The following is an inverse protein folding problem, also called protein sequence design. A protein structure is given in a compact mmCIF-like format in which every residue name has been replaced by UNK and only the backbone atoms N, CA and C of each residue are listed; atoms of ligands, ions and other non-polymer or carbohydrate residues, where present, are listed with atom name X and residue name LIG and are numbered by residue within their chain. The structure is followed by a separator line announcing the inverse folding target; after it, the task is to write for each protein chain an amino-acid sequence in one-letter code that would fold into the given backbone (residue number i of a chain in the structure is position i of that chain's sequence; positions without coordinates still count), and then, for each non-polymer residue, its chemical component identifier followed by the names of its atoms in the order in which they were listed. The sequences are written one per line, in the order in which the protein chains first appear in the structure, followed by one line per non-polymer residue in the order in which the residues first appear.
data_IF_806034979382
#
_entry.id   IF_806034979382
#
_cell.length_a   1.000
_cell.length_b   1.000
_cell.length_c   1.000
_cell.angle_alpha   90.00
_cell.angle_beta   90.00
_cell.angle_gamma   90.00
#
_symmetry.space_group_name_H-M   'P 1'
#
loop_
_entity.id
_entity.type
_entity.pdbx_description
1 polymer ?
2 water ?
#
# COMPACT_ATOMS: atom_id res chain seq x y z
N UNK A 4 -7.60 6.87 7.65
CA UNK A 4 -9.05 6.99 7.62
C UNK A 4 -9.78 5.67 7.35
N UNK A 5 -9.58 5.12 6.15
CA UNK A 5 -10.21 3.87 5.69
C UNK A 5 -9.65 2.64 6.43
N UNK A 6 -10.56 1.73 6.83
CA UNK A 6 -10.22 0.49 7.51
C UNK A 6 -10.14 -0.63 6.47
N UNK A 7 -8.94 -1.19 6.31
CA UNK A 7 -8.68 -2.27 5.37
C UNK A 7 -8.84 -3.64 6.02
N UNK A 8 -9.60 -4.52 5.35
CA UNK A 8 -9.89 -5.89 5.80
C UNK A 8 -9.16 -6.90 4.93
N UNK A 9 -8.54 -7.91 5.56
CA UNK A 9 -7.81 -8.98 4.88
C UNK A 9 -8.74 -10.11 4.48
N UNK A 10 -8.84 -10.35 3.16
CA UNK A 10 -9.71 -11.38 2.58
C UNK A 10 -8.92 -12.22 1.57
N UNK A 11 -9.54 -13.31 1.12
CA UNK A 11 -9.03 -14.20 0.08
C UNK A 11 -10.16 -14.38 -0.92
N UNK A 12 -9.86 -14.27 -2.22
CA UNK A 12 -10.89 -14.45 -3.24
C UNK A 12 -11.22 -15.93 -3.48
N UNK A 13 -12.07 -16.22 -4.49
CA UNK A 13 -12.52 -17.55 -4.90
C UNK A 13 -11.36 -18.53 -5.15
N UNK A 14 -10.27 -18.04 -5.76
CA UNK A 14 -9.06 -18.82 -6.08
C UNK A 14 -8.17 -19.03 -4.86
N UNK A 15 -8.08 -18.01 -4.00
CA UNK A 15 -7.26 -18.03 -2.79
C UNK A 15 -6.27 -16.88 -2.72
N UNK A 16 -6.33 -15.95 -3.68
CA UNK A 16 -5.47 -14.77 -3.76
C UNK A 16 -5.80 -13.80 -2.61
N UNK A 17 -4.77 -13.40 -1.84
CA UNK A 17 -4.90 -12.48 -0.71
C UNK A 17 -5.19 -11.08 -1.21
N UNK A 18 -6.29 -10.47 -0.71
CA UNK A 18 -6.72 -9.13 -1.09
C UNK A 18 -6.98 -8.27 0.13
N UNK A 19 -7.10 -6.95 -0.08
CA UNK A 19 -7.41 -5.99 0.96
C UNK A 19 -8.65 -5.20 0.55
N UNK A 20 -9.69 -5.21 1.40
CA UNK A 20 -10.93 -4.49 1.13
C UNK A 20 -11.03 -3.25 2.00
N UNK A 21 -11.08 -2.09 1.34
CA UNK A 21 -11.19 -0.80 2.00
C UNK A 21 -12.55 -0.18 1.87
N UNK A 22 -13.26 -0.02 3.00
CA UNK A 22 -14.59 0.60 3.06
C UNK A 22 -14.38 2.10 3.33
N UNK A 23 -14.74 2.91 2.35
CA UNK A 23 -14.59 4.37 2.41
C UNK A 23 -15.87 5.16 2.20
N UNK A 24 -15.77 6.46 1.83
CA UNK A 24 -16.98 7.28 1.65
C UNK A 24 -17.76 7.02 0.36
N UNK A 25 -17.06 6.84 -0.77
CA UNK A 25 -17.68 6.60 -2.08
C UNK A 25 -18.06 5.14 -2.28
N UNK A 26 -17.28 4.24 -1.68
CA UNK A 26 -17.53 2.81 -1.79
C UNK A 26 -16.42 1.88 -1.36
N UNK A 27 -16.50 0.66 -1.89
CA UNK A 27 -15.58 -0.46 -1.64
C UNK A 27 -14.36 -0.37 -2.56
N UNK A 28 -13.15 -0.47 -1.98
CA UNK A 28 -11.90 -0.47 -2.73
C UNK A 28 -11.26 -1.86 -2.61
N UNK A 29 -10.95 -2.48 -3.75
CA UNK A 29 -10.32 -3.80 -3.77
C UNK A 29 -8.88 -3.65 -4.25
N UNK A 30 -7.94 -4.08 -3.41
CA UNK A 30 -6.50 -3.99 -3.63
C UNK A 30 -5.80 -5.32 -3.38
N UNK A 31 -4.51 -5.41 -3.75
CA UNK A 31 -3.65 -6.55 -3.48
C UNK A 31 -3.09 -6.36 -2.05
N UNK A 32 -2.30 -7.31 -1.51
CA UNK A 32 -1.76 -7.17 -0.15
C UNK A 32 -0.73 -6.03 0.00
N UNK A 33 -0.16 -5.51 -1.12
CA UNK A 33 0.77 -4.37 -1.14
C UNK A 33 0.04 -3.03 -1.40
N UNK A 34 -1.31 -3.03 -1.34
CA UNK A 34 -2.23 -1.90 -1.53
C UNK A 34 -2.33 -1.40 -2.99
N UNK A 35 -1.80 -2.15 -3.97
CA UNK A 35 -1.90 -1.77 -5.38
C UNK A 35 -3.37 -1.93 -5.84
N UNK A 36 -4.00 -0.86 -6.39
CA UNK A 36 -5.43 -0.95 -6.74
C UNK A 36 -5.77 -1.94 -7.86
N UNK A 37 -6.95 -2.55 -7.76
CA UNK A 37 -7.50 -3.49 -8.74
C UNK A 37 -8.80 -2.90 -9.29
N UNK A 38 -9.81 -2.76 -8.42
CA UNK A 38 -11.11 -2.22 -8.79
C UNK A 38 -11.75 -1.48 -7.62
N UNK A 39 -12.76 -0.65 -7.94
CA UNK A 39 -13.56 0.12 -7.00
C UNK A 39 -15.04 -0.13 -7.28
N UNK A 40 -15.81 -0.37 -6.22
CA UNK A 40 -17.26 -0.61 -6.29
C UNK A 40 -17.99 0.49 -5.53
N UNK A 41 -18.84 1.25 -6.24
CA UNK A 41 -19.64 2.31 -5.64
C UNK A 41 -20.83 1.67 -4.93
N UNK A 42 -21.27 2.26 -3.81
CA UNK A 42 -22.40 1.75 -3.02
C UNK A 42 -23.73 1.62 -3.78
N UNK A 43 -24.16 2.52 -4.71
CA UNK A 43 -25.45 2.30 -5.41
C UNK A 43 -25.50 1.00 -6.21
N UNK A 44 -24.33 0.52 -6.66
CA UNK A 44 -24.15 -0.73 -7.40
C UNK A 44 -24.33 -1.94 -6.45
N UNK A 45 -23.98 -1.78 -5.16
CA UNK A 45 -24.11 -2.83 -4.14
C UNK A 45 -25.60 -2.98 -3.77
N UNK A 46 -26.18 -4.11 -4.16
CA UNK A 46 -27.58 -4.48 -3.95
C UNK A 46 -27.78 -5.15 -2.60
N UNK A 47 -26.85 -6.05 -2.22
CA UNK A 47 -26.94 -6.88 -1.03
C UNK A 47 -25.55 -7.28 -0.51
N UNK A 48 -25.50 -7.61 0.79
CA UNK A 48 -24.35 -8.12 1.50
C UNK A 48 -24.83 -9.32 2.31
N UNK A 49 -24.07 -10.43 2.29
CA UNK A 49 -24.40 -11.66 2.99
C UNK A 49 -23.18 -12.15 3.76
N UNK A 50 -23.41 -12.76 4.93
CA UNK A 50 -22.38 -13.36 5.76
C UNK A 50 -22.81 -14.80 6.05
N UNK A 51 -21.90 -15.74 5.80
CA UNK A 51 -22.13 -17.15 6.07
C UNK A 51 -20.87 -17.67 6.75
N UNK A 52 -20.85 -17.52 8.07
CA UNK A 52 -19.71 -17.88 8.91
C UNK A 52 -18.51 -16.99 8.65
N UNK A 53 -17.43 -17.57 8.11
CA UNK A 53 -16.17 -16.93 7.75
C UNK A 53 -16.24 -16.18 6.41
N UNK A 54 -17.28 -16.46 5.60
CA UNK A 54 -17.45 -15.90 4.25
C UNK A 54 -18.42 -14.73 4.18
N UNK A 55 -18.15 -13.78 3.27
CA UNK A 55 -18.96 -12.60 2.99
C UNK A 55 -19.19 -12.51 1.47
N UNK A 56 -20.48 -12.48 1.06
CA UNK A 56 -20.86 -12.39 -0.36
C UNK A 56 -21.47 -11.02 -0.65
N UNK A 57 -21.15 -10.46 -1.82
CA UNK A 57 -21.69 -9.17 -2.25
C UNK A 57 -22.45 -9.27 -3.57
N UNK A 58 -23.69 -8.75 -3.61
CA UNK A 58 -24.50 -8.72 -4.83
C UNK A 58 -24.27 -7.36 -5.47
N UNK A 59 -23.63 -7.38 -6.64
CA UNK A 59 -23.24 -6.21 -7.42
C UNK A 59 -24.07 -6.10 -8.70
N UNK A 60 -24.58 -4.89 -8.99
CA UNK A 60 -25.35 -4.60 -10.20
C UNK A 60 -24.36 -4.22 -11.32
N UNK A 61 -24.56 -4.78 -12.50
CA UNK A 61 -23.71 -4.44 -13.64
C UNK A 61 -24.40 -3.36 -14.47
N UNK A 62 -23.60 -2.52 -15.19
CA UNK A 62 -24.09 -1.47 -16.10
C UNK A 62 -25.06 -2.06 -17.15
N UNK A 63 -24.97 -3.40 -17.34
CA UNK A 63 -25.80 -4.20 -18.24
C UNK A 63 -27.23 -4.36 -17.70
N UNK A 64 -27.37 -4.31 -16.37
CA UNK A 64 -28.64 -4.42 -15.66
C UNK A 64 -28.72 -5.61 -14.72
N UNK A 65 -28.02 -6.70 -15.06
CA UNK A 65 -28.02 -7.97 -14.27
C UNK A 65 -27.21 -7.83 -12.97
N UNK A 66 -27.37 -8.80 -12.07
CA UNK A 66 -26.66 -8.81 -10.76
C UNK A 66 -25.78 -10.06 -10.61
N UNK A 67 -24.55 -9.88 -10.12
CA UNK A 67 -23.59 -11.00 -9.92
C UNK A 67 -23.09 -10.98 -8.48
N UNK A 68 -22.59 -12.12 -7.97
CA UNK A 68 -22.14 -12.24 -6.55
C UNK A 68 -20.62 -12.35 -6.46
N UNK A 69 -20.02 -11.59 -5.52
CA UNK A 69 -18.56 -11.64 -5.28
C UNK A 69 -18.29 -12.34 -3.95
N UNK A 70 -17.40 -13.33 -3.95
CA UNK A 70 -17.07 -14.09 -2.74
C UNK A 70 -15.77 -13.62 -2.09
N UNK A 71 -15.81 -13.39 -0.76
CA UNK A 71 -14.65 -13.02 0.05
C UNK A 71 -14.53 -13.96 1.26
N UNK A 72 -13.48 -14.80 1.24
CA UNK A 72 -13.19 -15.78 2.30
C UNK A 72 -12.32 -15.12 3.35
N UNK A 73 -12.62 -15.35 4.65
CA UNK A 73 -11.86 -14.77 5.75
C UNK A 73 -11.45 -15.79 6.81
N UNK A 74 -10.45 -15.43 7.63
CA UNK A 74 -9.83 -16.24 8.67
C UNK A 74 -10.80 -16.70 9.75
N UNK A 75 -11.74 -15.82 10.16
CA UNK A 75 -12.70 -16.13 11.22
C UNK A 75 -14.07 -15.51 11.00
N UNK A 76 -15.05 -15.92 11.82
CA UNK A 76 -16.42 -15.39 11.81
C UNK A 76 -16.42 -13.94 12.34
N UNK A 77 -15.52 -13.60 13.29
CA UNK A 77 -15.40 -12.22 13.79
C UNK A 77 -14.81 -11.28 12.74
N UNK A 78 -13.85 -11.78 11.93
CA UNK A 78 -13.26 -11.03 10.83
C UNK A 78 -14.33 -10.74 9.77
N UNK A 79 -15.18 -11.77 9.45
CA UNK A 79 -16.30 -11.66 8.50
C UNK A 79 -17.35 -10.67 9.00
N UNK A 80 -17.69 -10.72 10.31
CA UNK A 80 -18.64 -9.80 10.95
C UNK A 80 -18.15 -8.36 10.91
N UNK A 81 -16.83 -8.18 11.02
CA UNK A 81 -16.17 -6.88 10.94
C UNK A 81 -16.30 -6.28 9.55
N UNK A 82 -16.15 -7.11 8.49
CA UNK A 82 -16.31 -6.64 7.10
C UNK A 82 -17.79 -6.45 6.76
N UNK A 83 -18.66 -7.39 7.18
CA UNK A 83 -20.11 -7.31 6.96
C UNK A 83 -20.67 -6.02 7.58
N UNK A 84 -20.29 -5.73 8.86
CA UNK A 84 -20.71 -4.52 9.58
C UNK A 84 -20.22 -3.27 8.87
N UNK A 85 -18.97 -3.29 8.37
CA UNK A 85 -18.35 -2.16 7.67
C UNK A 85 -19.12 -1.80 6.39
N UNK A 86 -19.54 -2.78 5.59
CA UNK A 86 -20.31 -2.57 4.37
C UNK A 86 -21.76 -2.12 4.69
N UNK A 87 -22.38 -2.76 5.70
CA UNK A 87 -23.76 -2.52 6.16
C UNK A 87 -23.96 -1.18 6.92
N UNK A 88 -23.07 -0.82 7.86
CA UNK A 88 -23.16 0.37 8.72
C UNK A 88 -22.58 1.65 8.12
N UNK A 89 -21.55 1.55 7.24
CA UNK A 89 -20.98 2.73 6.55
C UNK A 89 -21.87 3.04 5.33
N UNK A 90 -23.01 2.32 5.22
CA UNK A 90 -24.11 2.47 4.27
C UNK A 90 -25.19 3.27 4.99
N UNK A 91 -25.23 3.19 6.34
CA UNK A 91 -26.12 3.96 7.21
C UNK A 91 -25.49 5.36 7.47
N UNK A 92 -24.42 5.66 6.70
CA UNK A 92 -23.63 6.88 6.68
C UNK A 92 -23.58 7.40 5.24
N UNK A 93 -23.75 6.49 4.25
CA UNK A 93 -23.78 6.75 2.81
C UNK A 93 -25.22 7.08 2.40
N UNK A 94 -26.14 6.15 2.65
CA UNK A 94 -27.56 6.24 2.34
C UNK A 94 -28.40 6.61 3.57
N UNK A 95 -28.56 7.92 3.78
CA UNK A 95 -29.30 8.54 4.89
C UNK A 95 -30.74 8.88 4.46
N UNK A 96 -31.72 8.78 5.39
CA UNK A 96 -33.13 9.07 5.12
C UNK A 96 -33.95 9.32 6.41
N UNK A 97 -34.62 10.50 6.50
CA UNK A 97 -35.50 10.89 7.61
C UNK A 97 -36.48 12.03 7.25
N UNK A 98 -37.47 12.26 8.13
CA UNK A 98 -38.48 13.31 8.02
C UNK A 98 -37.81 14.63 8.44
N UNK A 99 -38.34 15.76 7.94
CA UNK A 99 -37.85 17.10 8.29
C UNK A 99 -38.89 17.73 9.23
N UNK A 100 -40.12 17.93 8.74
CA UNK A 100 -41.21 18.49 9.54
C UNK A 100 -41.99 17.33 10.18
N UNK A 101 -41.71 17.08 11.47
CA UNK A 101 -42.35 16.02 12.26
C UNK A 101 -43.60 16.50 12.99
N UNK B 3 12.69 15.77 23.47
CA UNK B 3 11.41 15.80 22.76
C UNK B 3 10.44 14.76 23.31
N UNK B 4 9.21 15.19 23.59
CA UNK B 4 8.14 14.33 24.09
C UNK B 4 7.45 13.62 22.95
N UNK B 5 6.31 14.17 22.49
CA UNK B 5 5.53 13.63 21.36
C UNK B 5 6.03 14.27 20.07
N UNK B 6 6.44 13.43 19.10
CA UNK B 6 6.99 13.85 17.81
C UNK B 6 5.97 13.58 16.70
N UNK B 7 5.57 14.63 15.98
CA UNK B 7 4.53 14.57 14.96
C UNK B 7 5.06 14.35 13.55
N UNK B 8 4.49 13.36 12.85
CA UNK B 8 4.86 12.97 11.49
C UNK B 8 3.74 13.34 10.52
N UNK B 9 4.08 13.94 9.37
CA UNK B 9 3.13 14.32 8.34
C UNK B 9 2.87 13.16 7.38
N UNK B 10 1.60 12.72 7.32
CA UNK B 10 1.14 11.60 6.48
C UNK B 10 -0.11 12.00 5.69
N UNK B 11 -0.50 11.14 4.76
CA UNK B 11 -1.71 11.24 3.96
C UNK B 11 -2.41 9.89 4.05
N UNK B 12 -3.73 9.88 4.29
CA UNK B 12 -4.46 8.61 4.38
C UNK B 12 -4.76 8.02 2.98
N UNK B 13 -5.54 6.92 2.94
CA UNK B 13 -5.95 6.20 1.74
C UNK B 13 -6.59 7.10 0.67
N UNK B 14 -7.40 8.09 1.11
CA UNK B 14 -8.07 9.04 0.23
C UNK B 14 -7.14 10.16 -0.25
N UNK B 15 -6.26 10.61 0.65
CA UNK B 15 -5.30 11.67 0.38
C UNK B 15 -5.36 12.82 1.37
N UNK B 16 -6.18 12.67 2.43
CA UNK B 16 -6.36 13.66 3.48
C UNK B 16 -5.09 13.75 4.33
N UNK B 17 -4.57 14.98 4.51
CA UNK B 17 -3.36 15.26 5.28
C UNK B 17 -3.64 15.07 6.76
N UNK B 18 -2.82 14.22 7.41
CA UNK B 18 -2.94 13.91 8.84
C UNK B 18 -1.60 14.09 9.56
N UNK B 19 -1.64 14.11 10.89
CA UNK B 19 -0.45 14.20 11.73
C UNK B 19 -0.44 13.05 12.71
N UNK B 20 0.63 12.25 12.71
CA UNK B 20 0.75 11.10 13.60
C UNK B 20 1.74 11.42 14.72
N UNK B 21 1.21 11.48 15.94
CA UNK B 21 1.98 11.78 17.14
C UNK B 21 2.41 10.51 17.83
N UNK B 22 3.72 10.27 17.82
CA UNK B 22 4.29 9.08 18.44
C UNK B 22 4.76 9.45 19.85
N UNK B 23 3.97 9.01 20.82
CA UNK B 23 4.24 9.25 22.24
C UNK B 23 4.53 7.98 23.02
N UNK B 24 4.59 8.05 24.37
CA UNK B 24 4.87 6.84 25.15
C UNK B 24 3.66 5.90 25.31
N UNK B 25 2.43 6.46 25.45
CA UNK B 25 1.18 5.72 25.63
C UNK B 25 0.77 4.98 24.35
N UNK B 26 0.99 5.63 23.20
CA UNK B 26 0.66 5.10 21.90
C UNK B 26 0.78 6.09 20.76
N UNK B 27 -0.09 5.91 19.75
CA UNK B 27 -0.20 6.65 18.50
C UNK B 27 -1.40 7.61 18.56
N UNK B 28 -1.18 8.88 18.20
CA UNK B 28 -2.26 9.85 18.16
C UNK B 28 -2.46 10.31 16.72
N UNK B 29 -3.70 10.19 16.23
CA UNK B 29 -4.03 10.61 14.87
C UNK B 29 -4.84 11.89 14.93
N UNK B 30 -4.31 12.93 14.27
CA UNK B 30 -4.89 14.28 14.23
C UNK B 30 -4.97 14.80 12.81
N UNK B 31 -5.66 15.94 12.63
CA UNK B 31 -5.77 16.66 11.38
C UNK B 31 -4.52 17.56 11.28
N UNK B 32 -4.40 18.32 10.17
CA UNK B 32 -3.31 19.26 9.88
C UNK B 32 -3.16 20.37 10.93
N UNK B 33 -4.27 20.74 11.61
CA UNK B 33 -4.36 21.78 12.64
C UNK B 33 -4.27 21.22 14.09
N UNK B 34 -3.88 19.93 14.22
CA UNK B 34 -3.69 19.17 15.47
C UNK B 34 -4.99 18.80 16.20
N UNK B 35 -6.17 18.98 15.55
CA UNK B 35 -7.46 18.60 16.16
C UNK B 35 -7.53 17.06 16.25
N UNK B 36 -7.77 16.48 17.45
CA UNK B 36 -7.77 15.01 17.58
C UNK B 36 -8.87 14.26 16.84
N UNK B 37 -8.54 13.05 16.36
CA UNK B 37 -9.46 12.15 15.65
C UNK B 37 -9.53 10.83 16.43
N UNK B 38 -8.41 10.07 16.42
CA UNK B 38 -8.25 8.75 17.04
C UNK B 38 -6.99 8.67 17.90
N UNK B 39 -6.97 7.71 18.85
CA UNK B 39 -5.86 7.42 19.74
C UNK B 39 -5.70 5.90 19.81
N UNK B 40 -4.54 5.38 19.38
CA UNK B 40 -4.27 3.95 19.33
C UNK B 40 -3.20 3.58 20.36
N UNK B 41 -3.55 2.72 21.32
CA UNK B 41 -2.59 2.24 22.33
C UNK B 41 -1.71 1.16 21.70
N UNK B 42 -0.44 1.06 22.13
CA UNK B 42 0.53 0.09 21.63
C UNK B 42 0.09 -1.41 21.76
N UNK B 43 -0.57 -1.90 22.85
CA UNK B 43 -0.98 -3.33 22.89
C UNK B 43 -1.95 -3.73 21.77
N UNK B 44 -2.73 -2.76 21.27
CA UNK B 44 -3.69 -2.93 20.18
C UNK B 44 -2.94 -3.07 18.83
N UNK B 45 -1.73 -2.46 18.72
CA UNK B 45 -0.88 -2.54 17.52
C UNK B 45 -0.23 -3.94 17.45
N UNK B 46 -0.66 -4.72 16.45
CA UNK B 46 -0.22 -6.10 16.18
C UNK B 46 1.02 -6.15 15.30
N UNK B 47 1.08 -5.26 14.30
CA UNK B 47 2.14 -5.23 13.29
C UNK B 47 2.35 -3.82 12.72
N UNK B 48 3.58 -3.56 12.23
CA UNK B 48 3.99 -2.33 11.56
C UNK B 48 4.81 -2.74 10.35
N UNK B 49 4.56 -2.13 9.18
CA UNK B 49 5.25 -2.41 7.92
C UNK B 49 5.63 -1.11 7.21
N UNK B 50 6.76 -1.12 6.49
CA UNK B 50 7.24 -0.03 5.64
C UNK B 50 7.52 -0.59 4.25
N UNK B 51 6.94 0.05 3.24
CA UNK B 51 7.13 -0.32 1.85
C UNK B 51 7.38 0.97 1.08
N UNK B 52 8.65 1.35 1.03
CA UNK B 52 9.11 2.59 0.41
C UNK B 52 8.63 3.79 1.17
N UNK B 53 7.77 4.61 0.53
CA UNK B 53 7.15 5.84 1.05
C UNK B 53 5.97 5.54 1.98
N UNK B 54 5.43 4.30 1.93
CA UNK B 54 4.25 3.89 2.72
C UNK B 54 4.55 3.12 4.00
N UNK B 55 3.69 3.31 5.02
CA UNK B 55 3.73 2.65 6.32
C UNK B 55 2.35 2.07 6.63
N UNK B 56 2.27 0.74 6.89
CA UNK B 56 1.01 0.04 7.19
C UNK B 56 1.00 -0.41 8.64
N UNK B 57 -0.16 -0.29 9.30
CA UNK B 57 -0.35 -0.72 10.70
C UNK B 57 -1.48 -1.71 10.85
N UNK B 58 -1.25 -2.82 11.56
CA UNK B 58 -2.29 -3.78 11.87
C UNK B 58 -2.78 -3.48 13.30
N UNK B 59 -4.05 -3.05 13.45
CA UNK B 59 -4.59 -2.71 14.76
C UNK B 59 -5.80 -3.61 15.15
N UNK B 60 -5.77 -4.13 16.37
CA UNK B 60 -6.78 -5.03 16.94
C UNK B 60 -8.00 -4.21 17.37
N UNK B 61 -9.19 -4.58 16.86
CA UNK B 61 -10.45 -3.93 17.18
C UNK B 61 -11.03 -4.47 18.49
N UNK B 62 -11.99 -3.73 19.07
CA UNK B 62 -12.68 -4.08 20.32
C UNK B 62 -13.45 -5.39 20.20
N UNK B 63 -13.89 -5.72 18.96
CA UNK B 63 -14.61 -6.93 18.57
C UNK B 63 -13.70 -8.16 18.58
N UNK B 64 -12.39 -7.95 18.41
CA UNK B 64 -11.40 -9.02 18.38
C UNK B 64 -10.66 -9.16 17.07
N UNK B 65 -11.29 -8.71 15.96
CA UNK B 65 -10.72 -8.78 14.61
C UNK B 65 -9.64 -7.71 14.38
N UNK B 66 -8.82 -7.90 13.35
CA UNK B 66 -7.74 -6.97 13.00
C UNK B 66 -8.03 -6.24 11.67
N UNK B 67 -7.63 -4.95 11.59
CA UNK B 67 -7.73 -4.14 10.38
C UNK B 67 -6.38 -3.52 10.03
N UNK B 68 -6.17 -3.08 8.77
CA UNK B 68 -4.92 -2.45 8.31
C UNK B 68 -5.15 -0.95 8.02
N UNK B 69 -4.27 -0.09 8.55
CA UNK B 69 -4.33 1.35 8.33
C UNK B 69 -3.13 1.75 7.45
N UNK B 70 -3.40 2.43 6.33
CA UNK B 70 -2.39 2.88 5.38
C UNK B 70 -2.04 4.35 5.60
N UNK B 71 -0.73 4.66 5.65
CA UNK B 71 -0.20 6.01 5.78
C UNK B 71 0.83 6.26 4.68
N UNK B 72 0.47 7.14 3.73
CA UNK B 72 1.30 7.52 2.59
C UNK B 72 2.16 8.72 3.00
N UNK B 73 3.44 8.71 2.63
CA UNK B 73 4.36 9.80 2.97
C UNK B 73 5.16 10.31 1.77
N UNK B 74 5.70 11.53 1.90
CA UNK B 74 6.47 12.27 0.89
C UNK B 74 7.71 11.53 0.39
N UNK B 75 8.44 10.86 1.30
CA UNK B 75 9.67 10.15 0.96
C UNK B 75 9.88 8.86 1.75
N UNK B 76 10.87 8.05 1.35
CA UNK B 76 11.26 6.82 2.03
C UNK B 76 11.93 7.17 3.37
N UNK B 77 12.62 8.33 3.43
CA UNK B 77 13.28 8.87 4.63
C UNK B 77 12.24 9.24 5.70
N UNK B 78 11.11 9.84 5.26
CA UNK B 78 9.99 10.22 6.12
C UNK B 78 9.28 8.96 6.64
N UNK B 79 9.06 7.95 5.77
CA UNK B 79 8.42 6.67 6.13
C UNK B 79 9.28 5.90 7.14
N UNK B 80 10.61 5.90 6.94
CA UNK B 80 11.59 5.26 7.83
C UNK B 80 11.53 5.88 9.22
N UNK B 81 11.37 7.22 9.27
CA UNK B 81 11.26 8.00 10.49
C UNK B 81 10.03 7.63 11.30
N UNK B 82 8.89 7.40 10.63
CA UNK B 82 7.65 7.02 11.30
C UNK B 82 7.70 5.55 11.70
N UNK B 83 8.23 4.67 10.81
CA UNK B 83 8.35 3.23 11.09
C UNK B 83 9.20 2.99 12.33
N UNK B 84 10.39 3.60 12.42
CA UNK B 84 11.31 3.48 13.55
C UNK B 84 10.68 4.04 14.82
N UNK B 85 9.90 5.13 14.71
CA UNK B 85 9.20 5.77 15.85
C UNK B 85 8.17 4.80 16.47
N UNK B 86 7.38 4.10 15.65
CA UNK B 86 6.37 3.14 16.12
C UNK B 86 7.01 1.89 16.70
N UNK B 87 8.03 1.33 16.03
CA UNK B 87 8.72 0.11 16.41
C UNK B 87 9.63 0.29 17.65
N UNK B 88 10.49 1.33 17.66
CA UNK B 88 11.45 1.55 18.75
C UNK B 88 10.81 2.05 20.05
N UNK B 89 9.58 2.61 19.97
CA UNK B 89 8.81 3.10 21.13
C UNK B 89 7.85 1.99 21.64
N UNK B 90 7.42 1.07 20.74
CA UNK B 90 6.57 -0.07 21.11
C UNK B 90 7.41 -1.06 21.92
N UNK B 91 8.67 -1.31 21.47
CA UNK B 91 9.65 -2.17 22.14
C UNK B 91 10.06 -1.55 23.49
N UNK B 92 9.99 -0.20 23.58
CA UNK B 92 10.27 0.59 24.79
C UNK B 92 9.08 0.48 25.76
N UNK B 93 7.85 0.38 25.21
CA UNK B 93 6.60 0.26 25.94
C UNK B 93 6.48 -1.15 26.57
N UNK C 3 27.33 11.02 -3.55
CA UNK C 3 27.04 9.64 -3.17
C UNK C 3 25.51 9.33 -3.13
N UNK C 4 24.71 10.25 -3.69
CA UNK C 4 23.25 10.12 -3.73
C UNK C 4 22.74 9.38 -4.96
N UNK C 5 22.68 10.10 -6.10
CA UNK C 5 22.23 9.56 -7.39
C UNK C 5 23.45 9.01 -8.16
N UNK C 6 23.56 7.68 -8.15
CA UNK C 6 24.67 6.92 -8.74
C UNK C 6 24.36 6.47 -10.17
N UNK C 7 25.27 6.76 -11.12
CA UNK C 7 25.09 6.43 -12.54
C UNK C 7 25.88 5.22 -13.00
N UNK C 8 25.20 4.27 -13.65
CA UNK C 8 25.75 3.02 -14.17
C UNK C 8 25.75 3.04 -15.70
N UNK C 9 26.87 2.62 -16.31
CA UNK C 9 27.03 2.56 -17.76
C UNK C 9 26.50 1.24 -18.31
N UNK C 10 25.50 1.33 -19.19
CA UNK C 10 24.85 0.17 -19.82
C UNK C 10 24.73 0.37 -21.33
N UNK C 11 24.33 -0.70 -22.03
CA UNK C 11 24.02 -0.71 -23.46
C UNK C 11 22.65 -1.36 -23.60
N UNK C 12 21.75 -0.78 -24.41
CA UNK C 12 20.42 -1.36 -24.60
C UNK C 12 20.45 -2.55 -25.57
N UNK C 13 19.26 -3.08 -25.92
CA UNK C 13 19.05 -4.21 -26.83
C UNK C 13 19.74 -4.03 -28.20
N UNK C 14 19.73 -2.80 -28.73
CA UNK C 14 20.36 -2.44 -30.01
C UNK C 14 21.87 -2.28 -29.89
N UNK C 15 22.32 -1.71 -28.77
CA UNK C 15 23.74 -1.47 -28.49
C UNK C 15 24.04 -0.01 -28.16
N UNK C 16 22.99 0.82 -28.04
CA UNK C 16 23.10 2.24 -27.71
C UNK C 16 23.55 2.41 -26.26
N UNK C 17 24.62 3.20 -26.05
CA UNK C 17 25.20 3.47 -24.72
C UNK C 17 24.26 4.37 -23.92
N UNK C 18 23.88 3.92 -22.71
CA UNK C 18 22.99 4.64 -21.81
C UNK C 18 23.57 4.77 -20.41
N UNK C 19 22.98 5.64 -19.59
CA UNK C 19 23.37 5.83 -18.19
C UNK C 19 22.15 5.62 -17.31
N UNK C 20 22.24 4.69 -16.35
CA UNK C 20 21.14 4.41 -15.43
C UNK C 20 21.43 5.00 -14.05
N UNK C 21 20.62 5.99 -13.69
CA UNK C 21 20.70 6.68 -12.40
C UNK C 21 19.81 6.03 -11.38
N UNK C 22 20.43 5.46 -10.34
CA UNK C 22 19.71 4.81 -9.25
C UNK C 22 19.59 5.79 -8.08
N UNK C 23 18.38 6.32 -7.90
CA UNK C 23 18.04 7.27 -6.84
C UNK C 23 17.14 6.65 -5.78
N UNK C 24 16.72 7.44 -4.75
CA UNK C 24 15.85 6.86 -3.70
C UNK C 24 14.41 6.63 -4.15
N UNK C 25 13.90 7.44 -5.11
CA UNK C 25 12.53 7.36 -5.64
C UNK C 25 12.36 6.38 -6.81
N UNK C 26 13.38 6.29 -7.67
CA UNK C 26 13.33 5.41 -8.83
C UNK C 26 14.57 5.39 -9.71
N UNK C 27 14.38 4.86 -10.92
CA UNK C 27 15.38 4.66 -11.97
C UNK C 27 15.28 5.78 -13.01
N UNK C 28 16.42 6.42 -13.34
CA UNK C 28 16.52 7.46 -14.36
C UNK C 28 17.32 6.92 -15.54
N UNK C 29 16.75 6.99 -16.76
CA UNK C 29 17.46 6.52 -17.96
C UNK C 29 17.85 7.70 -18.83
N UNK C 30 19.15 7.86 -19.08
CA UNK C 30 19.73 8.95 -19.86
C UNK C 30 20.64 8.44 -20.99
N UNK C 31 21.13 9.38 -21.82
CA UNK C 31 22.11 9.13 -22.87
C UNK C 31 23.50 9.28 -22.21
N UNK C 32 24.59 9.13 -22.99
CA UNK C 32 25.98 9.27 -22.50
C UNK C 32 26.27 10.65 -21.93
N UNK C 33 25.64 11.68 -22.53
CA UNK C 33 25.82 13.09 -22.16
C UNK C 33 24.86 13.55 -21.05
N UNK C 34 24.18 12.59 -20.37
CA UNK C 34 23.22 12.77 -19.28
C UNK C 34 21.88 13.41 -19.68
N UNK C 35 21.59 13.52 -21.00
CA UNK C 35 20.31 14.06 -21.47
C UNK C 35 19.18 13.07 -21.13
N UNK C 36 18.12 13.50 -20.39
CA UNK C 36 17.07 12.55 -19.98
C UNK C 36 16.25 11.94 -21.11
N UNK C 37 15.82 10.68 -20.91
CA UNK C 37 14.99 9.92 -21.84
C UNK C 37 13.68 9.56 -21.13
N UNK C 38 13.78 8.76 -20.06
CA UNK C 38 12.64 8.26 -19.30
C UNK C 38 12.99 8.08 -17.82
N UNK C 39 11.94 7.99 -16.98
CA UNK C 39 12.04 7.79 -15.53
C UNK C 39 11.09 6.65 -15.14
N UNK C 40 11.59 5.70 -14.33
CA UNK C 40 10.81 4.54 -13.88
C UNK C 40 10.72 4.57 -12.35
N UNK C 41 9.49 4.68 -11.82
CA UNK C 41 9.25 4.68 -10.39
C UNK C 41 9.33 3.24 -9.88
N UNK C 42 9.83 3.06 -8.63
CA UNK C 42 9.99 1.74 -8.00
C UNK C 42 8.69 0.90 -7.90
N UNK C 43 7.46 1.45 -7.61
CA UNK C 43 6.26 0.58 -7.57
C UNK C 43 5.94 -0.13 -8.89
N UNK C 44 6.36 0.48 -10.01
CA UNK C 44 6.19 -0.05 -11.37
C UNK C 44 7.17 -1.24 -11.60
N UNK C 45 8.35 -1.20 -10.93
CA UNK C 45 9.36 -2.26 -11.02
C UNK C 45 8.89 -3.48 -10.20
N UNK C 46 8.55 -4.57 -10.91
CA UNK C 46 8.04 -5.82 -10.37
C UNK C 46 9.18 -6.76 -9.96
N UNK C 47 10.24 -6.82 -10.80
CA UNK C 47 11.35 -7.75 -10.63
C UNK C 47 12.63 -7.20 -11.27
N UNK C 48 13.77 -7.70 -10.77
CA UNK C 48 15.11 -7.41 -11.26
C UNK C 48 15.84 -8.76 -11.36
N UNK C 49 16.55 -8.98 -12.47
CA UNK C 49 17.29 -10.22 -12.72
C UNK C 49 18.69 -9.90 -13.22
N UNK C 50 19.67 -10.73 -12.86
CA UNK C 50 21.04 -10.64 -13.31
C UNK C 50 21.44 -11.99 -13.90
N UNK C 51 21.99 -11.97 -15.11
CA UNK C 51 22.46 -13.16 -15.80
C UNK C 51 23.81 -12.80 -16.39
N UNK C 52 24.84 -12.99 -15.57
CA UNK C 52 26.21 -12.66 -15.93
C UNK C 52 26.41 -11.16 -16.04
N UNK C 53 26.73 -10.71 -17.26
CA UNK C 53 26.96 -9.30 -17.63
C UNK C 53 25.65 -8.54 -17.83
N UNK C 54 24.52 -9.25 -17.98
CA UNK C 54 23.20 -8.67 -18.26
C UNK C 54 22.30 -8.51 -17.04
N UNK C 55 21.47 -7.45 -17.05
CA UNK C 55 20.48 -7.13 -16.02
C UNK C 55 19.13 -6.88 -16.70
N UNK C 56 18.09 -7.64 -16.29
CA UNK C 56 16.74 -7.52 -16.83
C UNK C 56 15.80 -6.93 -15.78
N UNK C 57 14.88 -6.04 -16.22
CA UNK C 57 13.89 -5.42 -15.35
C UNK C 57 12.47 -5.71 -15.81
N UNK C 58 11.61 -6.19 -14.89
CA UNK C 58 10.21 -6.43 -15.18
C UNK C 58 9.45 -5.18 -14.75
N UNK C 59 8.90 -4.46 -15.73
CA UNK C 59 8.21 -3.19 -15.57
C UNK C 59 6.72 -3.34 -15.84
N UNK C 60 5.87 -2.80 -14.93
CA UNK C 60 4.42 -2.82 -15.07
C UNK C 60 4.01 -1.64 -15.94
N UNK C 61 3.27 -1.90 -17.02
CA UNK C 61 2.77 -0.88 -17.92
C UNK C 61 1.41 -0.37 -17.44
N UNK C 62 1.01 0.84 -17.87
CA UNK C 62 -0.24 1.53 -17.51
C UNK C 62 -1.49 0.72 -17.88
N UNK C 63 -1.33 -0.18 -18.86
CA UNK C 63 -2.36 -1.10 -19.36
C UNK C 63 -2.63 -2.23 -18.36
N UNK C 64 -1.63 -2.57 -17.53
CA UNK C 64 -1.72 -3.62 -16.52
C UNK C 64 -0.72 -4.74 -16.71
N UNK C 65 -0.33 -5.00 -17.97
CA UNK C 65 0.62 -6.05 -18.35
C UNK C 65 2.07 -5.69 -17.97
N UNK C 66 2.94 -6.72 -17.92
CA UNK C 66 4.35 -6.55 -17.62
C UNK C 66 5.24 -6.84 -18.84
N UNK C 67 6.28 -6.02 -19.00
CA UNK C 67 7.26 -6.15 -20.07
C UNK C 67 8.63 -6.36 -19.41
N UNK C 68 9.66 -6.56 -20.23
CA UNK C 68 11.03 -6.76 -19.74
C UNK C 68 11.99 -5.81 -20.48
N UNK C 69 12.85 -5.11 -19.72
CA UNK C 69 13.87 -4.20 -20.27
C UNK C 69 15.25 -4.82 -20.07
N UNK C 70 16.03 -4.93 -21.15
CA UNK C 70 17.37 -5.51 -21.13
C UNK C 70 18.46 -4.44 -21.07
N UNK C 71 19.44 -4.63 -20.16
CA UNK C 71 20.60 -3.77 -20.00
C UNK C 71 21.87 -4.62 -20.02
N UNK C 72 22.67 -4.47 -21.10
CA UNK C 72 23.92 -5.18 -21.30
C UNK C 72 25.05 -4.37 -20.67
N UNK C 73 25.97 -5.04 -19.95
CA UNK C 73 27.10 -4.37 -19.29
C UNK C 73 28.45 -5.02 -19.59
N UNK C 74 29.53 -4.26 -19.35
CA UNK C 74 30.92 -4.61 -19.62
C UNK C 74 31.39 -5.86 -18.86
N UNK C 75 30.96 -6.03 -17.60
CA UNK C 75 31.38 -7.16 -16.78
C UNK C 75 30.28 -7.65 -15.83
N UNK C 76 30.52 -8.81 -15.20
CA UNK C 76 29.62 -9.41 -14.21
C UNK C 76 29.65 -8.55 -12.92
N UNK C 77 30.81 -7.92 -12.64
CA UNK C 77 31.03 -7.01 -11.51
C UNK C 77 30.12 -5.80 -11.65
N UNK C 78 30.10 -5.20 -12.86
CA UNK C 78 29.29 -4.03 -13.23
C UNK C 78 27.80 -4.36 -13.14
N UNK C 79 27.40 -5.54 -13.65
CA UNK C 79 26.03 -6.04 -13.65
C UNK C 79 25.51 -6.30 -12.23
N UNK C 80 26.36 -6.86 -11.34
CA UNK C 80 26.04 -7.11 -9.93
C UNK C 80 25.82 -5.79 -9.19
N UNK C 81 26.64 -4.80 -9.51
CA UNK C 81 26.55 -3.45 -8.94
C UNK C 81 25.21 -2.78 -9.24
N UNK C 82 24.78 -2.79 -10.52
CA UNK C 82 23.49 -2.23 -10.92
C UNK C 82 22.35 -3.05 -10.31
N UNK C 83 22.48 -4.39 -10.29
CA UNK C 83 21.50 -5.30 -9.70
C UNK C 83 21.28 -4.97 -8.22
N UNK C 84 22.37 -4.88 -7.45
CA UNK C 84 22.36 -4.56 -6.02
C UNK C 84 21.78 -3.18 -5.77
N UNK C 85 22.08 -2.20 -6.65
CA UNK C 85 21.57 -0.82 -6.57
C UNK C 85 20.04 -0.77 -6.69
N UNK C 86 19.47 -1.52 -7.64
CA UNK C 86 18.01 -1.56 -7.86
C UNK C 86 17.30 -2.35 -6.74
N UNK C 87 17.87 -3.50 -6.32
CA UNK C 87 17.27 -4.39 -5.32
C UNK C 87 17.45 -3.97 -3.85
N UNK C 88 18.55 -3.28 -3.50
CA UNK C 88 18.80 -2.84 -2.12
C UNK C 88 18.26 -1.43 -1.78
N UNK C 89 18.00 -0.56 -2.78
CA UNK C 89 17.51 0.80 -2.51
C UNK C 89 16.09 0.80 -1.92
N UNK C 90 15.15 -0.02 -2.46
CA UNK C 90 13.78 -0.08 -1.96
C UNK C 90 13.76 -0.61 -0.52
N UNK C 91 13.23 0.22 0.41
CA UNK C 91 13.17 -0.09 1.83
C UNK C 91 11.96 -0.92 2.19
N UNK C 92 12.21 -2.11 2.74
CA UNK C 92 11.17 -3.03 3.17
C UNK C 92 11.49 -3.56 4.57
N UNK C 93 10.79 -3.01 5.57
CA UNK C 93 10.95 -3.37 6.97
C UNK C 93 9.61 -3.65 7.58
N UNK C 94 9.50 -4.71 8.39
CA UNK C 94 8.25 -5.12 9.05
C UNK C 94 8.52 -5.98 10.28
N UNK C 95 7.55 -6.01 11.21
CA UNK C 95 7.58 -6.80 12.44
C UNK C 95 6.16 -7.02 12.96
N UNK C 96 5.93 -8.11 13.71
CA UNK C 96 4.65 -8.41 14.33
C UNK C 96 4.75 -9.28 15.57
N UNK C 97 3.79 -9.11 16.48
CA UNK C 97 3.70 -9.90 17.70
C UNK C 97 3.12 -11.27 17.35
N UNK C 98 3.95 -12.32 17.52
CA UNK C 98 3.62 -13.71 17.20
C UNK C 98 2.89 -14.39 18.37
#
# INVERSE_FOLDING_TARGET
ENYGIEWHSVRDSEGQKLLIGVGPEGISICKDDFSPINRIAYPVVQMATQSGKNVYLTVTKESGNSIVLLFKMISTRAASGLYRAITETHAFYRCDTVTSA
ENYGIEWHSVRDSEGQKLLIGVGPEGISICKDDFSPINRIAYPVVQMATQSGKNVYLTVTKESGNSIVLLFKMISTRAASGLYRAITETHAFYRCDTVTSA
ENYGIEWHSVRDSEGQKLLIGVGPEGISICKDDFSPINRIAYPVVQMATQSGKNVYLTVTKESGNSIVLLFKMISTRAASGLYRAITETHAFYRCDTVTSA
#
